data_IF_464859340809
#
_entry.id   IF_464859340809
#
_cell.length_a   1.000
_cell.length_b   1.000
_cell.length_c   1.000
_cell.angle_alpha   90.00
_cell.angle_beta   90.00
_cell.angle_gamma   90.00
#
_symmetry.space_group_name_H-M   'P 1'
#
loop_
_entity.id
_entity.type
_entity.pdbx_description
1 polymer ?
#
# COMPACT_ATOMS: atom_id res chain seq x y z
N UNK A 1 -19.74 -8.60 -24.69
CA UNK A 1 -20.26 -8.34 -23.43
C UNK A 1 -18.67 -8.80 -22.50
N UNK A 2 -18.60 -7.17 -22.09
CA UNK A 2 -17.63 -6.55 -21.35
C UNK A 2 -18.33 -6.85 -19.84
N UNK A 3 -17.97 -7.74 -18.63
CA UNK A 3 -18.08 -7.32 -17.38
C UNK A 3 -17.38 -6.73 -16.86
N UNK A 4 -17.98 -6.39 -15.23
CA UNK A 4 -17.52 -5.28 -15.24
C UNK A 4 -16.24 -5.62 -13.98
N UNK A 5 -15.24 -5.21 -13.83
CA UNK A 5 -14.49 -4.76 -12.75
C UNK A 5 -14.52 -4.55 -11.21
N UNK A 6 -15.06 -5.80 -10.55
CA UNK A 6 -14.92 -5.66 -9.10
C UNK A 6 -13.94 -5.29 -8.19
N UNK A 7 -14.23 -4.49 -7.51
CA UNK A 7 -12.92 -3.77 -6.76
C UNK A 7 -13.70 -4.49 -5.15
N UNK A 8 -13.22 -5.16 -4.44
CA UNK A 8 -13.40 -5.44 -2.74
C UNK A 8 -12.77 -4.40 -1.73
N UNK A 9 -13.79 -4.38 -0.82
CA UNK A 9 -13.76 -3.46 -0.01
C UNK A 9 -13.46 -4.31 1.39
N UNK A 10 -12.63 -3.86 2.43
CA UNK A 10 -12.46 -4.51 3.69
C UNK A 10 -12.81 -3.52 4.77
N UNK A 11 -13.26 -3.70 5.22
CA UNK A 11 -13.51 -2.45 6.31
C UNK A 11 -13.22 -3.07 7.99
N UNK A 12 -12.06 -1.97 8.14
CA UNK A 12 -11.86 -2.22 9.52
C UNK A 12 -12.19 -1.07 10.49
N UNK A 13 -12.55 -1.20 11.57
CA UNK A 13 -13.09 -0.67 12.58
C UNK A 13 -11.94 -0.40 14.20
N UNK A 14 -11.61 0.93 13.56
CA UNK A 14 -10.76 1.41 15.30
C UNK A 14 -11.28 2.17 16.09
N UNK A 15 -11.24 1.54 17.03
CA UNK A 15 -11.35 2.32 18.31
C UNK A 15 -10.66 1.95 19.76
N UNK A 16 -9.69 3.03 20.48
CA UNK A 16 -9.09 3.04 21.75
C UNK A 16 -9.15 4.40 22.19
N UNK A 17 -8.91 4.40 23.54
CA UNK A 17 -8.84 5.26 24.80
C UNK A 17 -7.26 5.71 24.36
N UNK A 18 -6.96 7.22 24.91
CA UNK A 18 -5.98 7.97 25.22
C UNK A 18 -5.25 7.36 27.12
N UNK A 19 -4.04 7.28 26.89
CA UNK A 19 -3.52 7.99 28.64
C UNK A 19 -2.07 8.50 27.89
N UNK A 20 -1.75 9.55 28.87
CA UNK A 20 -0.67 10.46 28.52
C UNK A 20 0.11 9.83 29.74
N UNK A 21 1.97 10.61 29.13
CA UNK A 21 2.79 10.83 30.33
C UNK A 21 4.26 10.51 29.86
N UNK A 22 4.84 11.19 29.52
CA UNK A 22 6.68 10.98 29.94
C UNK A 22 7.25 11.90 28.65
N UNK A 23 8.50 12.21 29.64
CA UNK A 23 9.35 13.52 29.28
C UNK A 23 10.50 12.98 27.72
N UNK A 24 10.71 13.87 27.22
CA UNK A 24 11.83 14.56 26.30
C UNK A 24 13.24 14.14 26.88
N UNK A 25 14.43 13.51 25.80
CA UNK A 25 15.34 13.36 25.88
C UNK A 25 15.75 13.72 24.00
N UNK A 26 16.52 15.04 24.28
CA UNK A 26 17.31 15.48 23.06
C UNK A 26 18.08 14.70 21.96
N UNK A 27 17.11 14.09 20.92
CA UNK A 27 17.72 13.50 19.48
C UNK A 27 19.04 13.97 18.58
N UNK A 28 19.82 13.00 18.16
CA UNK A 28 20.66 14.10 17.73
C UNK A 28 20.43 14.49 16.16
N UNK A 29 20.89 14.82 15.19
CA UNK A 29 20.94 15.89 14.06
C UNK A 29 19.98 15.05 13.14
N UNK A 30 19.31 14.93 12.46
CA UNK A 30 19.17 14.05 11.01
C UNK A 30 20.29 14.02 10.33
N UNK A 31 20.98 15.18 9.95
CA UNK A 31 22.00 14.83 9.23
C UNK A 31 23.29 13.69 9.09
N UNK A 32 23.41 13.06 10.59
CA UNK A 32 24.45 11.94 10.65
C UNK A 32 23.59 10.57 10.32
N UNK A 33 22.18 10.48 10.57
CA UNK A 33 22.08 8.78 10.74
C UNK A 33 21.77 9.03 8.78
N UNK A 34 21.50 9.84 8.42
CA UNK A 34 21.21 9.53 6.77
C UNK A 34 22.43 9.29 5.64
N UNK A 35 23.53 9.48 6.23
CA UNK A 35 24.68 9.06 5.65
C UNK A 35 25.31 7.70 5.50
N UNK A 36 24.76 7.23 6.73
CA UNK A 36 25.51 5.59 7.30
C UNK A 36 24.55 4.75 6.61
N UNK A 37 23.72 4.76 5.95
CA UNK A 37 22.16 4.26 5.80
C UNK A 37 22.33 3.13 4.55
N UNK A 38 22.97 3.91 3.03
CA UNK A 38 22.92 3.94 1.83
C UNK A 38 23.82 2.66 1.15
N UNK A 39 24.93 2.14 2.44
CA UNK A 39 25.40 0.89 2.17
C UNK A 39 25.43 -0.60 1.94
N UNK A 40 23.90 -0.49 3.06
CA UNK A 40 23.72 -2.11 3.73
C UNK A 40 22.80 -2.91 3.21
N UNK A 41 22.48 -3.83 2.20
CA UNK A 41 21.64 -4.19 1.39
C UNK A 41 20.98 -3.31 -0.09
N UNK A 42 21.76 -3.12 -0.48
CA UNK A 42 21.47 -3.27 -2.45
C UNK A 42 21.40 -4.66 -2.19
N UNK A 43 19.67 -5.34 -2.59
CA UNK A 43 20.23 -6.67 -3.33
C UNK A 43 21.14 -6.38 -4.17
N UNK A 44 21.65 -7.37 -5.24
CA UNK A 44 23.09 -7.61 -5.69
C UNK A 44 22.02 -6.60 -7.35
N UNK A 45 22.48 -5.70 -7.73
CA UNK A 45 21.58 -5.22 -9.19
C UNK A 45 21.99 -6.18 -10.20
N UNK A 46 21.12 -7.27 -10.32
CA UNK A 46 20.67 -7.98 -11.46
C UNK A 46 20.93 -7.64 -12.62
N UNK A 47 22.02 -7.57 -13.24
CA UNK A 47 22.00 -6.92 -14.61
C UNK A 47 20.64 -7.64 -15.36
N UNK A 48 20.14 -6.09 -15.77
CA UNK A 48 18.64 -6.49 -16.81
C UNK A 48 19.19 -6.83 -18.17
N UNK A 49 19.35 -8.39 -18.78
CA UNK A 49 19.70 -8.43 -20.01
C UNK A 49 18.93 -8.28 -20.90
N UNK A 50 17.46 -7.75 -21.01
CA UNK A 50 16.80 -7.51 -21.45
C UNK A 50 15.27 -8.97 -22.36
N UNK A 51 15.74 -9.93 -21.28
CA UNK A 51 14.85 -10.85 -21.47
C UNK A 51 13.68 -10.86 -20.39
N UNK A 52 12.47 -11.01 -20.94
CA UNK A 52 11.51 -11.26 -19.99
C UNK A 52 11.89 -12.18 -18.92
N UNK A 53 11.96 -11.95 -17.63
CA UNK A 53 11.75 -13.32 -16.82
C UNK A 53 10.48 -13.17 -15.66
N UNK A 54 9.88 -14.57 -15.33
CA UNK A 54 9.32 -14.78 -14.51
C UNK A 54 9.33 -15.96 -13.76
N UNK A 55 8.72 -15.49 -12.57
CA UNK A 55 8.60 -16.63 -11.83
C UNK A 55 7.13 -17.17 -11.58
N UNK A 56 7.48 -18.40 -10.61
CA UNK A 56 6.49 -19.05 -10.57
C UNK A 56 5.35 -18.77 -9.40
N UNK A 57 3.97 -18.98 -9.39
CA UNK A 57 3.24 -18.54 -8.57
C UNK A 57 2.50 -19.96 -8.36
N UNK A 58 2.49 -20.89 -7.24
CA UNK A 58 2.09 -22.09 -7.16
C UNK A 58 0.44 -22.17 -6.32
N UNK A 59 -0.36 -22.87 -6.58
CA UNK A 59 -1.52 -22.59 -5.56
C UNK A 59 -1.58 -24.28 -4.83
N UNK A 60 -1.94 -24.37 -3.91
CA UNK A 60 -2.22 -25.12 -3.36
C UNK A 60 -3.56 -25.29 -2.44
N UNK A 61 -3.86 -26.43 -2.72
CA UNK A 61 -5.79 -26.12 -2.72
C UNK A 61 -5.73 -27.39 -1.20
N UNK A 62 -7.34 -27.07 -0.52
CA UNK A 62 -7.25 -28.16 0.65
C UNK A 62 -7.89 -29.07 0.05
N UNK A 63 -8.27 -30.14 0.96
CA UNK A 63 -9.09 -31.39 0.57
C UNK A 63 -7.03 -32.54 0.20
N UNK A 64 -6.62 -32.21 -1.05
CA UNK A 64 -5.80 -33.13 -1.14
C UNK A 64 -4.36 -32.84 -0.60
N UNK A 65 -4.02 -31.62 0.22
CA UNK A 65 -3.04 -31.06 0.50
C UNK A 65 -3.10 -30.76 2.07
N UNK A 66 -2.15 -30.66 3.49
CA UNK A 66 -2.11 -30.28 4.71
C UNK A 66 -1.70 -28.72 4.29
N UNK A 67 -2.19 -27.57 4.05
CA UNK A 67 -2.07 -26.16 4.02
C UNK A 67 -1.08 -25.95 5.48
N UNK A 68 -1.38 -26.49 6.64
CA UNK A 68 -0.99 -26.12 7.61
C UNK A 68 0.38 -26.67 7.35
N UNK A 69 1.21 -27.69 7.05
CA UNK A 69 2.34 -28.28 6.47
C UNK A 69 2.97 -27.05 5.71
N UNK A 70 1.99 -27.43 4.40
CA UNK A 70 2.90 -26.29 3.33
C UNK A 70 3.02 -24.94 3.48
N UNK A 71 2.31 -24.31 4.35
CA UNK A 71 2.42 -22.72 5.14
C UNK A 71 3.45 -23.12 6.18
N UNK A 72 3.83 -24.35 7.05
CA UNK A 72 5.34 -24.57 7.96
C UNK A 72 6.61 -24.45 6.78
N UNK A 73 6.36 -25.40 5.77
CA UNK A 73 6.99 -25.76 4.80
C UNK A 73 7.93 -24.21 4.09
N UNK A 74 6.71 -23.49 4.14
CA UNK A 74 7.07 -22.16 3.35
C UNK A 74 7.58 -20.85 4.07
N UNK A 75 7.25 -20.88 5.30
CA UNK A 75 7.62 -20.14 6.44
C UNK A 75 9.38 -20.14 6.67
N UNK A 76 9.31 -21.47 7.25
CA UNK A 76 10.58 -22.18 7.51
C UNK A 76 11.37 -22.08 6.16
N UNK A 77 11.37 -22.17 5.07
CA UNK A 77 11.85 -21.69 3.92
C UNK A 77 12.23 -20.39 3.88
N UNK A 78 11.99 -19.30 3.96
CA UNK A 78 11.92 -17.86 3.85
C UNK A 78 10.84 -17.81 2.11
N UNK A 79 9.98 -18.84 1.69
CA UNK A 79 9.36 -18.90 0.49
C UNK A 79 8.30 -17.27 0.69
N UNK A 80 8.26 -16.48 -0.61
CA UNK A 80 7.17 -16.05 -0.70
C UNK A 80 5.75 -16.14 -0.28
N UNK A 81 5.09 -16.28 0.56
CA UNK A 81 3.76 -16.74 0.55
C UNK A 81 2.38 -15.35 0.32
N UNK A 82 2.24 -15.67 -1.24
CA UNK A 82 1.00 -14.44 -1.78
C UNK A 82 -0.49 -14.64 -0.89
N UNK A 83 -1.36 -15.56 -0.76
CA UNK A 83 -2.21 -16.22 0.17
C UNK A 83 -2.47 -17.14 0.91
N UNK A 84 -3.19 -16.66 2.02
CA UNK A 84 -3.35 -18.03 2.73
C UNK A 84 -4.69 -17.60 3.18
N UNK A 85 -5.68 -18.79 2.98
CA UNK A 85 -7.29 -18.99 3.16
C UNK A 85 -7.71 -20.65 3.56
N UNK A 86 -8.38 -20.52 4.27
CA UNK A 86 -9.15 -22.07 3.87
C UNK A 86 -8.78 -22.86 3.43
N UNK A 87 -9.03 -22.58 1.79
CA UNK A 87 -8.89 -22.89 0.97
C UNK A 87 -7.94 -23.39 -0.16
N UNK A 88 -6.85 -22.45 0.42
CA UNK A 88 -5.80 -22.65 -0.62
C UNK A 88 -4.69 -22.13 0.00
N UNK A 89 -3.32 -22.43 -0.56
CA UNK A 89 -2.44 -21.32 -0.09
C UNK A 89 -1.15 -21.01 -1.33
N UNK A 90 -1.13 -19.89 -1.28
CA UNK A 90 -0.42 -19.18 -2.73
C UNK A 90 1.05 -18.83 -2.39
N UNK A 91 2.00 -19.96 -2.89
CA UNK A 91 3.39 -19.61 -2.91
C UNK A 91 4.22 -19.25 -4.21
N UNK A 92 4.71 -18.20 -4.07
CA UNK A 92 5.46 -17.70 -5.30
C UNK A 92 7.03 -18.27 -5.07
N UNK A 93 7.42 -18.73 -6.23
CA UNK A 93 8.77 -19.15 -6.48
C UNK A 93 9.85 -17.69 -7.62
N UNK A 94 11.02 -17.34 -7.16
CA UNK A 94 11.48 -16.43 -8.24
C UNK A 94 12.45 -17.29 -9.11
N UNK A 95 12.28 -16.54 -10.35
CA UNK A 95 12.86 -17.39 -11.17
C UNK A 95 14.56 -17.43 -10.45
N UNK A 96 15.46 -18.38 -11.10
CA UNK A 96 16.69 -18.88 -10.90
C UNK A 96 17.64 -17.76 -11.30
N UNK A 97 18.55 -17.43 -10.28
CA UNK A 97 19.33 -16.19 -10.01
C UNK A 97 20.46 -16.85 -10.63
N UNK A 98 21.43 -16.32 -11.44
CA UNK A 98 22.63 -16.39 -12.06
C UNK A 98 24.15 -16.50 -11.08
N UNK A 99 23.38 -16.19 -10.21
CA UNK A 99 24.43 -15.88 -8.87
C UNK A 99 24.34 -17.13 -7.63
N UNK A 100 23.08 -17.52 -7.52
CA UNK A 100 22.72 -18.37 -6.92
C UNK A 100 23.28 -20.17 -7.95
N UNK A 101 24.43 -20.38 -8.41
CA UNK A 101 24.89 -20.97 -9.20
C UNK A 101 24.14 -22.39 -9.17
N UNK A 102 22.93 -22.60 -9.35
CA UNK A 102 22.76 -24.25 -9.56
C UNK A 102 22.37 -25.20 -8.78
N UNK A 103 22.59 -24.54 -7.20
CA UNK A 103 22.09 -24.66 -6.37
C UNK A 103 20.21 -24.73 -6.41
N UNK A 104 19.77 -25.96 -6.90
CA UNK A 104 18.44 -25.99 -7.22
C UNK A 104 18.00 -26.12 -5.72
N UNK A 105 17.05 -24.77 -5.52
CA UNK A 105 16.35 -24.69 -4.07
C UNK A 105 16.10 -25.92 -4.14
N UNK A 106 15.92 -26.85 -3.17
CA UNK A 106 15.36 -27.80 -2.60
C UNK A 106 13.92 -27.36 -2.84
N UNK A 107 13.08 -28.41 -3.29
CA UNK A 107 11.48 -27.76 -4.11
C UNK A 107 11.20 -28.65 -2.69
N UNK A 108 11.41 -28.13 -1.02
CA UNK A 108 10.56 -28.90 -0.22
C UNK A 108 8.85 -28.67 -0.48
N UNK A 109 8.04 -28.47 -1.76
CA UNK A 109 6.81 -28.49 -1.78
C UNK A 109 6.76 -29.10 -3.08
N UNK A 110 7.61 -30.26 -3.84
CA UNK A 110 7.38 -30.65 -5.06
C UNK A 110 6.75 -31.58 -5.18
N UNK A 111 6.21 -32.35 -4.24
CA UNK A 111 5.69 -33.32 -3.53
C UNK A 111 3.94 -33.22 -3.51
N UNK A 112 3.68 -31.69 -3.45
CA UNK A 112 2.76 -31.53 -2.76
C UNK A 112 1.73 -31.52 -4.26
N UNK A 113 0.46 -31.45 -4.44
CA UNK A 113 -0.37 -31.12 -5.12
C UNK A 113 -0.69 -29.49 -5.42
N UNK A 114 -0.22 -29.22 -6.99
CA UNK A 114 -0.55 -27.66 -6.93
C UNK A 114 -0.89 -27.85 -8.76
N UNK A 115 -1.16 -26.21 -8.48
CA UNK A 115 -1.45 -25.46 -9.97
C UNK A 115 -0.45 -24.30 -9.82
N UNK A 116 0.00 -24.24 -10.94
CA UNK A 116 1.43 -23.05 -11.19
C UNK A 116 0.92 -22.67 -12.64
N UNK A 117 1.01 -21.16 -12.22
CA UNK A 117 0.95 -20.03 -12.74
C UNK A 117 2.48 -19.12 -13.03
N UNK A 118 2.78 -18.83 -14.95
CA UNK A 118 4.01 -18.09 -14.78
C UNK A 118 3.75 -16.26 -14.64
N UNK A 119 4.48 -16.02 -14.05
CA UNK A 119 4.37 -14.62 -12.99
C UNK A 119 5.06 -13.49 -13.66
N UNK A 120 4.71 -13.03 -15.00
CA UNK A 120 6.13 -11.87 -15.84
C UNK A 120 6.68 -11.34 -14.20
N UNK A 121 8.11 -10.91 -14.59
CA UNK A 121 8.14 -9.38 -13.79
C UNK A 121 8.75 -8.96 -14.42
N UNK A 122 8.44 -7.27 -14.50
CA UNK A 122 8.99 -5.89 -15.29
C UNK A 122 10.22 -5.91 -15.07
N UNK A 123 11.00 -5.30 -15.97
CA UNK A 123 11.93 -4.89 -16.28
C UNK A 123 11.58 -3.38 -14.63
N UNK A 124 13.26 -3.46 -13.91
CA UNK A 124 12.83 -2.42 -13.11
C UNK A 124 12.68 -0.76 -13.73
N UNK A 125 11.96 0.05 -13.70
CA UNK A 125 12.02 1.35 -14.49
C UNK A 125 13.38 2.05 -13.58
N UNK A 126 14.00 2.57 -14.95
CA UNK A 126 15.29 3.34 -14.76
C UNK A 126 14.57 5.04 -14.27
N UNK A 127 14.93 5.82 -13.15
CA UNK A 127 14.42 7.22 -13.33
C UNK A 127 15.01 7.82 -14.67
N UNK A 128 14.34 8.74 -15.29
CA UNK A 128 14.97 9.25 -16.82
C UNK A 128 14.61 9.06 -18.24
N UNK A 129 14.60 7.26 -17.99
CA UNK A 129 14.65 6.40 -19.20
C UNK A 129 13.11 6.10 -19.92
N UNK A 130 12.33 6.61 -19.34
CA UNK A 130 11.07 7.13 -19.85
C UNK A 130 11.02 8.37 -20.51
N UNK A 131 10.64 8.79 -21.48
CA UNK A 131 10.01 9.61 -22.52
C UNK A 131 9.62 10.55 -21.06
N UNK A 132 9.89 11.99 -20.88
CA UNK A 132 9.24 12.62 -20.27
C UNK A 132 7.83 12.95 -20.68
N UNK A 133 6.85 12.51 -20.58
CA UNK A 133 5.38 12.74 -21.26
C UNK A 133 5.44 14.35 -20.25
N UNK A 134 5.47 14.98 -21.21
CA UNK A 134 5.14 16.40 -21.16
C UNK A 134 3.34 17.12 -20.63
N UNK A 135 2.57 15.57 -20.96
CA UNK A 135 1.56 15.73 -19.91
C UNK A 135 1.09 14.19 -19.77
N UNK A 136 0.50 13.96 -18.84
CA UNK A 136 -0.11 12.53 -18.36
C UNK A 136 -1.19 12.30 -19.17
N UNK A 137 -1.52 12.73 -20.45
CA UNK A 137 -2.51 12.26 -21.62
C UNK A 137 -3.78 11.87 -20.16
N UNK A 138 -4.11 12.75 -19.94
CA UNK A 138 -5.45 12.25 -19.09
C UNK A 138 -6.26 13.48 -19.54
N UNK A 139 -8.19 13.01 -19.26
CA UNK A 139 -9.01 14.01 -20.28
C UNK A 139 -10.02 13.85 -19.24
N UNK A 140 -10.95 15.22 -19.31
CA UNK A 140 -12.12 15.04 -17.94
C UNK A 140 -12.86 13.99 -18.03
N UNK A 141 -12.70 13.12 -19.00
CA UNK A 141 -13.16 11.52 -18.54
C UNK A 141 -12.41 10.58 -18.20
N UNK A 142 -12.86 9.75 -16.92
CA UNK A 142 -11.79 8.29 -16.76
C UNK A 142 -11.53 7.66 -18.09
N UNK A 143 -12.91 7.28 -18.10
CA UNK A 143 -13.42 6.00 -19.45
C UNK A 143 -12.57 6.65 -21.11
N UNK A 144 -12.30 7.79 -21.05
CA UNK A 144 -11.52 8.56 -22.38
C UNK A 144 -10.11 8.80 -22.19
N UNK A 145 -9.87 8.38 -20.47
CA UNK A 145 -8.46 8.96 -20.18
C UNK A 145 -7.29 7.58 -20.66
N UNK A 146 -6.24 7.78 -21.44
CA UNK A 146 -5.34 6.50 -21.64
C UNK A 146 -4.14 6.50 -20.37
N UNK A 147 -4.61 7.13 -19.01
CA UNK A 147 -3.99 7.09 -18.04
C UNK A 147 -3.92 6.46 -17.54
N UNK A 148 -5.30 5.78 -17.05
CA UNK A 148 -5.85 4.45 -16.50
C UNK A 148 -5.66 3.32 -17.30
N UNK A 149 -5.24 3.59 -18.42
CA UNK A 149 -4.83 1.90 -19.33
C UNK A 149 -3.77 1.72 -18.22
N UNK A 150 -2.74 1.79 -17.88
CA UNK A 150 -1.43 1.80 -17.53
C UNK A 150 -1.37 1.86 -15.93
N UNK A 151 -0.09 1.37 -15.04
CA UNK A 151 -0.09 1.35 -13.78
C UNK A 151 1.31 2.69 -13.97
N UNK A 152 1.16 3.47 -13.15
CA UNK A 152 2.17 4.59 -12.92
C UNK A 152 3.52 4.65 -11.92
N UNK A 153 4.20 4.81 -12.10
CA UNK A 153 5.47 5.35 -11.30
C UNK A 153 4.40 6.39 -9.98
N UNK A 154 5.67 6.79 -8.87
CA UNK A 154 5.20 7.06 -7.83
C UNK A 154 5.26 8.63 -8.21
N UNK A 155 6.08 9.27 -9.02
CA UNK A 155 6.33 10.81 -9.72
C UNK A 155 5.01 10.66 -10.68
N UNK A 156 5.00 10.14 -11.15
CA UNK A 156 3.75 10.09 -11.91
C UNK A 156 2.50 10.28 -11.64
N UNK A 157 1.95 9.72 -10.33
CA UNK A 157 0.82 9.43 -9.32
C UNK A 157 0.88 10.96 -9.13
N UNK A 158 1.91 11.45 -8.39
CA UNK A 158 2.44 12.60 -8.12
C UNK A 158 1.83 13.84 -8.93
N UNK A 159 2.38 13.83 -10.11
CA UNK A 159 2.06 15.01 -10.44
C UNK A 159 0.61 14.95 -11.11
N UNK A 160 -0.26 13.99 -11.43
CA UNK A 160 -1.46 13.27 -11.67
C UNK A 160 -2.40 13.94 -10.57
N UNK A 161 -1.91 14.35 -9.00
CA UNK A 161 -2.68 14.25 -7.99
C UNK A 161 -2.66 15.81 -7.95
N UNK A 162 -1.62 16.42 -8.73
CA UNK A 162 -0.97 17.97 -8.69
C UNK A 162 -1.76 18.44 -9.93
N UNK A 163 -2.16 18.05 -11.03
CA UNK A 163 -3.16 18.61 -11.80
C UNK A 163 -4.15 18.49 -11.85
N UNK A 164 -4.72 17.64 -10.91
CA UNK A 164 -6.04 17.17 -10.44
C UNK A 164 -6.67 18.76 -9.58
N UNK A 165 -5.26 18.83 -8.58
CA UNK A 165 -5.70 20.13 -7.64
C UNK A 165 -5.76 21.26 -8.78
N UNK A 166 -4.92 21.62 -9.80
CA UNK A 166 -4.92 22.39 -10.96
C UNK A 166 -6.21 23.01 -11.55
N UNK A 167 -6.38 21.61 -12.19
CA UNK A 167 -7.90 21.98 -12.74
C UNK A 167 -9.04 21.69 -11.73
N UNK A 168 -8.95 21.82 -10.94
CA UNK A 168 -10.35 21.76 -10.08
C UNK A 168 -9.88 22.25 -8.42
N UNK A 169 -9.44 23.42 -8.25
CA UNK A 169 -8.77 24.03 -7.10
C UNK A 169 -10.10 24.06 -6.46
N UNK A 170 -10.82 24.52 -6.28
CA UNK A 170 -12.29 24.84 -5.63
C UNK A 170 -12.94 23.28 -4.98
N UNK A 171 -12.54 22.20 -5.38
CA UNK A 171 -12.90 20.94 -5.25
C UNK A 171 -11.49 20.04 -4.42
N UNK A 172 -10.35 20.33 -5.27
CA UNK A 172 -9.64 19.09 -4.90
C UNK A 172 -8.34 20.30 -4.04
N UNK A 173 -7.85 19.43 -3.56
CA UNK A 173 -6.56 19.66 -2.69
C UNK A 173 -5.65 19.31 -2.28
N UNK A 174 -4.21 18.99 -2.73
CA UNK A 174 -3.22 17.88 -2.37
C UNK A 174 -2.63 18.23 -0.85
N UNK A 175 -3.09 16.88 -0.50
CA UNK A 175 -2.72 17.14 0.64
C UNK A 175 -1.74 16.63 1.77
N UNK A 176 -0.87 16.72 2.70
CA UNK A 176 0.85 16.20 3.08
C UNK A 176 -0.14 15.24 4.51
N UNK A 177 -0.11 14.17 4.68
CA UNK A 177 -0.07 13.16 5.59
C UNK A 177 0.76 13.03 6.10
N UNK A 178 2.01 12.90 6.07
CA UNK A 178 3.07 12.70 6.80
C UNK A 178 4.60 12.21 5.89
N UNK A 179 5.66 12.19 6.66
CA UNK A 179 6.74 11.69 6.09
C UNK A 179 7.43 10.17 5.88
N UNK A 180 7.68 9.32 5.05
CA UNK A 180 7.51 7.80 4.97
C UNK A 180 9.05 7.31 5.71
N UNK A 181 9.56 6.35 5.79
CA UNK A 181 10.78 5.45 6.47
C UNK A 181 12.13 6.07 6.14
N UNK A 182 12.20 6.22 4.59
CA UNK A 182 13.19 7.34 3.78
C UNK A 182 13.15 8.82 3.80
N UNK A 183 12.29 8.83 3.99
CA UNK A 183 12.07 10.62 4.18
C UNK A 183 11.20 10.80 2.59
N UNK A 184 10.86 10.54 2.09
CA UNK A 184 10.07 10.97 1.29
C UNK A 184 8.24 11.19 1.80
N UNK A 185 7.78 12.61 1.05
CA UNK A 185 6.45 12.98 1.40
C UNK A 185 5.20 11.47 1.20
N UNK A 186 4.82 11.93 2.28
CA UNK A 186 3.12 10.90 2.51
C UNK A 186 2.18 11.76 1.56
N UNK A 187 1.67 11.91 0.35
CA UNK A 187 0.43 12.72 0.26
C UNK A 187 -0.57 11.91 -0.29
N UNK A 188 -1.76 12.87 -0.14
CA UNK A 188 -3.01 12.20 -0.86
C UNK A 188 -3.79 13.63 -0.85
N UNK A 189 -5.23 12.94 -1.51
CA UNK A 189 -5.73 14.68 -1.94
C UNK A 189 -7.21 14.58 -1.20
N UNK A 190 -7.74 15.77 -0.75
CA UNK A 190 -8.80 15.78 -0.26
C UNK A 190 -9.85 15.99 -1.62
N UNK A 191 -11.26 15.75 -1.68
CA UNK A 191 -12.07 16.02 -2.98
C UNK A 191 -13.39 16.11 -2.14
N UNK A 192 -13.65 17.39 -2.22
CA UNK A 192 -15.05 17.99 -1.90
C UNK A 192 -15.19 19.06 -1.68
N UNK A 193 -16.48 19.67 -1.65
CA UNK A 193 -17.15 20.95 -2.48
C UNK A 193 -16.70 21.87 -1.16
N UNK A 194 -16.79 23.41 -1.93
CA UNK A 194 -16.02 24.49 -1.23
C UNK A 194 -16.71 24.97 -0.20
N UNK A 195 -17.71 24.59 0.65
CA UNK A 195 -18.58 24.93 1.62
C UNK A 195 -17.90 24.86 3.01
N UNK A 196 -16.81 24.20 3.20
CA UNK A 196 -15.93 23.50 3.86
C UNK A 196 -14.73 24.29 4.62
N UNK A 197 -14.10 25.11 2.96
CA UNK A 197 -12.84 25.57 3.23
C UNK A 197 -12.59 26.72 4.48
N UNK A 198 -13.69 27.74 4.28
CA UNK A 198 -13.74 29.52 4.87
C UNK A 198 -13.95 29.39 6.41
N UNK A 199 -14.30 28.70 7.05
CA UNK A 199 -14.60 28.92 8.25
C UNK A 199 -13.54 28.59 9.25
N UNK A 200 -12.66 29.59 9.04
CA UNK A 200 -11.63 30.25 10.26
C UNK A 200 -12.20 31.52 10.45
N UNK A 201 -13.38 31.99 10.42
CA UNK A 201 -13.57 33.13 10.52
C UNK A 201 -14.97 33.79 11.84
N UNK A 202 -15.08 34.36 12.14
CA UNK A 202 -16.27 34.74 12.97
C UNK A 202 -17.62 34.33 12.69
N UNK A 203 -18.23 33.51 13.11
CA UNK A 203 -19.40 33.14 12.78
C UNK A 203 -20.48 34.48 12.56
N UNK A 204 -20.85 34.26 11.21
CA UNK A 204 -22.32 35.77 11.13
C UNK A 204 -23.09 35.07 11.84
N UNK A 205 -23.53 36.45 12.68
CA UNK A 205 -24.78 36.38 13.65
C UNK A 205 -25.93 36.27 12.75
N UNK A 206 -26.43 35.35 12.64
CA UNK A 206 -27.75 35.78 11.82
C UNK A 206 -28.60 35.09 10.79
N UNK A 207 -27.45 34.42 9.81
CA UNK A 207 -28.37 33.52 8.97
C UNK A 207 -27.97 32.26 8.16
N UNK A 208 -28.65 31.14 8.98
CA UNK A 208 -28.63 29.96 8.02
C UNK A 208 -27.76 29.19 9.00
N UNK A 209 -28.36 27.87 9.43
CA UNK A 209 -27.32 26.73 10.22
C UNK A 209 -26.16 26.55 9.66
N UNK A 210 -24.98 25.98 9.82
CA UNK A 210 -24.21 25.52 8.99
C UNK A 210 -24.06 24.53 8.54
N UNK A 211 -24.01 24.51 6.97
CA UNK A 211 -24.04 23.30 6.18
C UNK A 211 -24.15 21.85 6.60
N UNK A 212 -24.36 20.65 7.30
CA UNK A 212 -24.57 20.42 8.21
C UNK A 212 -22.53 19.39 7.27
N UNK A 213 -22.03 19.64 8.48
CA UNK A 213 -20.71 18.90 7.61
C UNK A 213 -20.30 17.80 7.06
N UNK A 214 -19.90 17.77 5.98
CA UNK A 214 -20.45 16.65 5.23
C UNK A 214 -19.55 15.30 5.91
N UNK A 215 -20.44 13.89 4.86
CA UNK A 215 -19.61 12.70 5.89
C UNK A 215 -17.99 12.36 5.13
N UNK A 216 -16.82 12.32 6.30
CA UNK A 216 -15.55 11.92 5.97
C UNK A 216 -15.58 10.61 5.21
N UNK A 217 -15.04 10.64 4.56
CA UNK A 217 -14.30 9.02 3.78
C UNK A 217 -12.85 9.03 3.35
N UNK A 218 -12.00 8.13 3.94
CA UNK A 218 -10.47 8.22 4.22
C UNK A 218 -10.71 6.33 3.18
N UNK A 219 -9.87 6.83 1.75
CA UNK A 219 -9.97 5.48 0.93
C UNK A 219 -8.57 5.24 1.19
N UNK A 220 -7.13 4.58 1.37
CA UNK A 220 -6.01 4.12 1.06
C UNK A 220 -5.92 3.17 -0.20
N UNK A 221 -4.95 2.94 -1.07
CA UNK A 221 -4.20 2.43 -1.79
C UNK A 221 -3.53 1.23 -1.14
N UNK A 222 -2.34 1.20 -2.18
CA UNK A 222 -1.41 0.03 -1.37
C UNK A 222 -0.84 0.39 -0.90
N UNK A 223 -0.96 0.09 0.87
CA UNK A 223 -0.28 -0.15 1.70
C UNK A 223 0.88 -1.55 1.42
N UNK A 224 0.78 -2.16 0.68
CA UNK A 224 1.65 -3.26 0.72
C UNK A 224 2.28 -3.40 -0.78
N UNK A 225 3.45 -2.39 -1.19
CA UNK A 225 3.72 -1.91 -2.18
C UNK A 225 3.60 -2.49 -3.62
N UNK A 226 3.66 -3.95 -3.77
CA UNK A 226 3.66 -4.91 -4.95
C UNK A 226 1.61 -4.84 -5.82
N UNK A 227 0.82 -4.38 -4.51
CA UNK A 227 -0.44 -4.09 -4.93
C UNK A 227 -0.86 -3.13 -6.36
N UNK A 228 -0.29 -2.93 -6.82
CA UNK A 228 0.11 -1.79 -8.12
C UNK A 228 -1.63 -1.65 -8.36
N UNK A 229 -2.72 -2.48 -8.80
CA UNK A 229 -4.25 -2.15 -8.72
C UNK A 229 -5.03 -1.10 -7.57
N UNK A 230 -4.24 -1.51 -6.50
CA UNK A 230 -4.89 -0.53 -5.43
C UNK A 230 -4.87 0.55 -5.59
N UNK A 231 -3.77 0.81 -5.93
CA UNK A 231 -3.11 2.40 -6.40
C UNK A 231 -3.78 2.90 -7.07
N UNK A 232 -4.01 2.09 -8.16
CA UNK A 232 -4.25 2.62 -9.99
C UNK A 232 -5.91 2.66 -9.39
N UNK A 233 -6.70 1.92 -8.63
CA UNK A 233 -8.00 2.38 -8.43
C UNK A 233 -8.01 3.68 -7.52
N UNK A 234 -7.31 3.71 -6.70
CA UNK A 234 -7.25 5.11 -5.92
C UNK A 234 -7.28 6.13 -6.89
N UNK A 235 -6.80 6.11 -7.68
CA UNK A 235 -6.50 7.66 -8.53
C UNK A 235 -7.78 7.46 -9.71
N UNK A 236 -8.19 6.29 -10.07
CA UNK A 236 -9.61 6.37 -11.35
C UNK A 236 -10.47 6.56 -9.99
N UNK A 237 -10.55 6.44 -9.18
CA UNK A 237 -11.91 6.90 -7.91
C UNK A 237 -11.73 8.81 -8.05
N UNK A 238 -10.25 8.89 -7.85
CA UNK A 238 -10.02 10.89 -7.76
C UNK A 238 -10.52 11.53 -9.27
N UNK A 239 -10.32 10.76 -10.35
CA UNK A 239 -10.51 11.13 -11.41
C UNK A 239 -12.07 10.97 -11.25
N UNK A 240 -12.84 9.83 -11.39
CA UNK A 240 -14.18 9.97 -11.58
C UNK A 240 -14.78 10.90 -10.85
N UNK A 241 -14.25 11.28 -9.42
CA UNK A 241 -15.62 12.32 -8.12
C UNK A 241 -14.97 13.65 -8.73
N UNK A 242 -14.23 13.77 -9.87
CA UNK A 242 -14.12 15.68 -10.71
C UNK A 242 -14.55 15.71 -12.09
N UNK A 243 -14.76 14.48 -12.31
CA UNK A 243 -15.07 14.18 -13.66
C UNK A 243 -16.43 14.84 -14.04
N UNK A 244 -16.80 15.46 -15.53
CA UNK A 244 -18.02 15.68 -15.31
C UNK A 244 -19.58 15.27 -15.52
N UNK A 245 -20.71 16.32 -14.46
CA UNK A 245 -21.17 15.36 -13.92
C UNK A 245 -22.48 14.57 -14.85
N UNK A 246 -22.24 14.65 -15.82
CA UNK A 246 -23.23 14.14 -17.23
C UNK A 246 -22.26 12.88 -17.89
N UNK A 247 -20.99 12.89 -17.45
CA UNK A 247 -20.06 11.32 -17.98
C UNK A 247 -20.26 10.04 -17.73
N UNK A 248 -20.22 9.01 -18.57
CA UNK A 248 -20.99 7.76 -17.75
C UNK A 248 -20.19 7.38 -16.46
N UNK A 249 -18.98 7.80 -16.03
CA UNK A 249 -18.30 7.23 -14.39
C UNK A 249 -18.43 7.97 -13.39
N UNK A 250 -18.96 9.38 -14.08
CA UNK A 250 -18.94 10.61 -12.93
C UNK A 250 -19.70 10.33 -11.64
N UNK A 251 -18.68 10.08 -10.06
CA UNK A 251 -18.90 9.98 -8.77
C UNK A 251 -19.39 11.81 -8.87
N UNK A 252 -19.75 12.47 -8.98
CA UNK A 252 -19.08 14.03 -8.85
C UNK A 252 -20.89 14.04 -7.83
N UNK A 253 -21.18 13.58 -7.78
CA UNK A 253 -22.94 13.61 -7.61
C UNK A 253 -22.51 13.53 -6.09
N UNK A 254 -21.51 12.53 -5.35
CA UNK A 254 -21.45 12.43 -4.01
C UNK A 254 -20.95 13.31 -3.40
N UNK A 255 -19.82 13.86 -4.04
CA UNK A 255 -19.61 15.34 -3.68
C UNK A 255 -20.54 16.71 -2.64
N UNK A 256 -22.15 15.85 -3.02
CA UNK A 256 -22.87 16.68 -2.16
C UNK A 256 -22.87 16.37 -0.74
N UNK A 257 -22.88 14.73 -0.61
CA UNK A 257 -22.78 14.65 0.70
C UNK A 257 -21.69 14.48 1.40
N UNK A 258 -20.33 13.90 0.68
CA UNK A 258 -19.36 13.26 0.98
C UNK A 258 -17.91 14.06 0.99
N UNK A 259 -16.98 13.84 1.79
CA UNK A 259 -15.91 14.38 1.47
C UNK A 259 -14.39 13.15 1.56
N UNK A 260 -13.78 13.39 0.72
CA UNK A 260 -13.24 12.33 -0.01
C UNK A 260 -11.48 12.55 0.65
N UNK A 261 -10.71 11.90 0.99
CA UNK A 261 -9.88 12.06 1.79
C UNK A 261 -8.78 10.43 0.74
N UNK A 262 -8.08 10.89 -0.23
CA UNK A 262 -7.92 9.67 -0.64
C UNK A 262 -5.88 9.64 -0.36
N UNK A 263 -5.64 8.51 -0.21
CA UNK A 263 -4.37 8.25 -0.20
C UNK A 263 -3.50 7.48 -1.21
N UNK A 264 -2.98 7.47 -2.06
CA UNK A 264 -3.35 6.78 -3.90
C UNK A 264 -2.22 5.75 -2.90
N UNK A 265 -0.79 6.28 -2.44
CA UNK A 265 0.56 5.18 -2.25
C UNK A 265 0.75 5.57 -0.71
N UNK A 266 -0.20 4.40 0.56
CA UNK A 266 0.17 4.94 1.57
C UNK A 266 1.57 4.87 2.33
N UNK A 267 2.36 3.35 1.11
CA UNK A 267 3.27 2.87 1.29
C UNK A 267 4.35 3.67 0.49
N UNK A 268 5.04 5.16 0.39
CA UNK A 268 5.62 5.61 -1.33
C UNK A 268 6.89 5.41 -1.21
N UNK A 269 7.85 4.75 -0.15
CA UNK A 269 8.77 3.85 0.00
C UNK A 269 8.66 2.57 -0.57
N UNK A 270 8.02 1.88 -0.03
CA UNK A 270 8.10 0.75 -1.08
C UNK A 270 7.25 0.36 -2.11
N UNK A 271 6.12 1.12 -2.82
CA UNK A 271 5.88 1.24 -3.54
C UNK A 271 6.95 1.66 -4.68
N UNK A 272 7.77 2.83 -4.28
CA UNK A 272 8.79 3.10 -5.55
C UNK A 272 10.05 1.96 -5.46
N UNK A 273 10.28 1.40 -4.64
CA UNK A 273 10.93 0.18 -4.77
C UNK A 273 10.57 -0.73 -5.83
N UNK A 274 9.29 -1.12 -5.56
CA UNK A 274 8.90 -2.33 -6.36
C UNK A 274 8.59 -1.92 -8.43
N UNK A 275 8.77 -0.46 -8.69
CA UNK A 275 9.29 0.00 -9.80
C UNK A 275 10.79 0.35 -10.19
N UNK A 276 11.63 0.21 -9.12
CA UNK A 276 13.63 0.73 -9.18
C UNK A 276 14.27 -0.82 -8.93
N UNK A 277 13.28 -1.55 -8.54
CA UNK A 277 14.25 -2.54 -7.88
C UNK A 277 13.53 -3.92 -7.74
N UNK A 278 12.34 -4.12 -7.03
CA UNK A 278 12.06 -5.73 -6.60
C UNK A 278 10.26 -5.55 -6.96
N UNK A 279 9.73 -5.45 -7.99
CA UNK A 279 8.39 -5.64 -8.08
C UNK A 279 7.36 -6.55 -6.92
N UNK A 280 8.11 -7.17 -6.45
CA UNK A 280 7.17 -8.12 -5.16
C UNK A 280 7.67 -8.08 -4.18
N UNK A 281 7.84 -6.50 -3.61
CA UNK A 281 8.67 -6.22 -2.47
C UNK A 281 7.28 -5.71 -1.74
N UNK A 282 7.09 -5.75 -0.25
CA UNK A 282 5.74 -6.38 0.43
C UNK A 282 5.85 -5.18 1.23
N UNK A 283 6.73 -4.54 2.05
CA UNK A 283 6.66 -4.09 3.47
C UNK A 283 6.81 -2.24 3.00
N UNK A 284 6.75 -1.57 4.21
CA UNK A 284 7.85 -0.66 3.95
C UNK A 284 9.14 -0.56 3.47
N UNK A 285 9.90 0.77 3.62
CA UNK A 285 11.35 0.44 3.36
C UNK A 285 11.65 1.13 5.02
N UNK A 286 11.21 1.53 5.91
CA UNK A 286 11.89 1.57 7.10
C UNK A 286 13.00 0.93 7.89
N UNK A 287 14.29 1.16 8.17
CA UNK A 287 15.39 0.62 9.18
C UNK A 287 14.87 -0.10 9.91
N UNK A 288 14.58 -1.26 10.64
CA UNK A 288 13.86 -2.05 11.54
C UNK A 288 14.96 -2.13 12.91
N UNK A 289 16.69 -0.96 12.62
CA UNK A 289 17.44 -1.30 13.94
C UNK A 289 19.15 -1.38 13.40
N UNK A 290 19.95 -0.85 14.17
CA UNK A 290 21.15 -0.20 13.58
C UNK A 290 22.28 -1.63 13.10
N UNK A 291 21.79 -2.99 13.54
CA UNK A 291 22.48 -4.55 13.17
C UNK A 291 21.45 -5.27 11.82
N UNK A 292 20.04 -4.79 12.16
CA UNK A 292 19.41 -5.77 11.19
C UNK A 292 19.80 -5.50 10.01
N UNK A 293 19.82 -7.21 9.42
CA UNK A 293 20.03 -7.31 7.64
C UNK A 293 18.55 -6.71 6.92
N UNK A 294 17.59 -6.84 7.59
CA UNK A 294 16.60 -6.49 7.11
C UNK A 294 15.46 -5.77 6.70
N UNK A 295 14.93 -4.68 6.34
CA UNK A 295 14.19 -3.51 5.79
C UNK A 295 12.88 -3.95 5.95
N UNK A 296 12.23 -3.02 6.73
CA UNK A 296 10.83 -2.66 6.44
C UNK A 296 9.45 -3.63 7.43
N UNK A 297 8.48 -2.78 8.04
CA UNK A 297 7.48 -3.53 8.40
C UNK A 297 6.35 -3.76 7.43
N UNK A 298 5.49 -4.56 8.24
CA UNK A 298 4.39 -4.99 7.70
C UNK A 298 3.66 -4.13 7.89
N UNK A 299 2.90 -2.77 7.08
CA UNK A 299 2.04 -2.16 7.64
C UNK A 299 0.82 -2.29 8.52
N UNK A 300 0.27 -3.37 7.43
CA UNK A 300 -1.23 -3.61 8.11
C UNK A 300 -1.20 -5.32 8.97
N UNK A 301 0.22 -4.87 9.67
CA UNK A 301 0.32 -5.84 11.18
C UNK A 301 0.86 -4.77 12.23
N UNK A 302 1.21 -3.04 11.87
CA UNK A 302 1.48 -2.10 12.48
C UNK A 302 0.94 -1.01 13.15
N UNK A 303 -0.75 -1.34 12.86
CA UNK A 303 -1.29 -0.95 13.45
C UNK A 303 -1.69 -1.01 15.10
N UNK A 304 -2.32 -0.17 16.28
CA UNK A 304 -2.63 -0.16 17.56
C UNK A 304 -3.78 -1.38 17.56
N UNK A 305 -4.59 -1.50 17.19
CA UNK A 305 -5.85 -2.87 17.12
C UNK A 305 -5.43 -3.88 17.40
N UNK A 306 -5.28 -4.37 18.74
CA UNK A 306 -4.69 -5.82 18.93
C UNK A 306 -3.89 -5.96 18.53
N UNK A 307 -2.29 -4.96 18.16
CA UNK A 307 -0.88 -5.39 17.99
C UNK A 307 -0.47 -6.36 18.94
N UNK A 308 0.19 -7.25 18.44
CA UNK A 308 1.39 -8.20 19.06
C UNK A 308 2.21 -8.45 18.31
N UNK A 309 3.77 -8.57 19.25
CA UNK A 309 4.73 -9.40 18.48
C UNK A 309 4.89 -10.73 17.97
N UNK A 310 3.78 -11.13 18.01
CA UNK A 310 3.91 -12.45 18.03
C UNK A 310 2.62 -12.80 17.06
N UNK A 311 2.57 -11.85 16.00
CA UNK A 311 1.08 -12.56 15.33
C UNK A 311 1.21 -13.36 14.41
N UNK A 312 0.47 -14.27 14.45
CA UNK A 312 0.16 -15.33 13.64
C UNK A 312 -0.45 -15.29 12.30
N UNK A 313 -0.43 -15.48 11.29
CA UNK A 313 -0.56 -15.77 10.18
C UNK A 313 -1.58 -16.46 9.83
N UNK A 314 -1.60 -17.95 10.90
CA UNK A 314 -2.11 -19.09 10.48
C UNK A 314 -3.76 -18.70 11.31
N UNK A 315 -3.87 -18.32 12.11
CA UNK A 315 -5.34 -18.09 11.99
C UNK A 315 -6.21 -17.95 11.27
N UNK A 316 -6.26 -17.95 10.15
CA UNK A 316 -6.93 -18.17 8.64
C UNK A 316 -7.17 -19.88 8.43
N UNK A 317 -6.72 -20.42 8.62
CA UNK A 317 -6.21 -22.02 8.75
C UNK A 317 -6.44 -22.53 10.11
N UNK A 318 -6.78 -22.34 11.14
CA UNK A 318 -6.82 -22.47 12.39
C UNK A 318 -5.43 -23.22 12.82
N UNK A 319 -3.98 -22.86 12.01
CA UNK A 319 -3.36 -23.63 12.08
C UNK A 319 -2.39 -23.31 13.77
N UNK A 320 -1.79 -24.45 14.22
CA UNK A 320 -1.39 -24.31 15.29
C UNK A 320 0.09 -23.87 15.26
N UNK A 321 1.15 -23.37 14.17
CA UNK A 321 1.98 -23.29 13.81
C UNK A 321 2.14 -21.90 14.39
N UNK A 322 2.40 -21.70 16.35
CA UNK A 322 3.02 -20.00 16.52
C UNK A 322 4.55 -19.92 16.46
N UNK A 323 4.85 -19.11 15.05
CA UNK A 323 6.22 -18.72 15.02
C UNK A 323 6.48 -18.37 16.18
N UNK A 324 7.70 -18.61 16.73
CA UNK A 324 7.85 -18.08 17.91
C UNK A 324 8.51 -16.69 18.27
N UNK A 325 7.78 -16.06 18.85
CA UNK A 325 7.83 -14.07 19.56
C UNK A 325 9.70 -13.88 19.51
N UNK A 326 9.97 -12.89 19.53
CA UNK A 326 9.33 -11.86 18.30
C UNK A 326 9.53 -12.55 16.72
N UNK A 327 8.28 -12.33 15.64
CA UNK A 327 8.47 -12.45 14.54
C UNK A 327 9.67 -11.71 14.03
N UNK A 328 10.64 -12.61 12.98
CA UNK A 328 11.94 -12.14 12.18
C UNK A 328 11.62 -10.82 11.81
N UNK A 329 12.51 -10.05 11.72
CA UNK A 329 12.68 -8.91 10.75
C UNK A 329 12.75 -8.90 9.44
N UNK A 330 12.84 -9.88 9.04
CA UNK A 330 13.22 -10.84 7.30
C UNK A 330 11.86 -11.35 7.30
N UNK A 331 11.03 -11.50 8.21
CA UNK A 331 9.37 -11.78 7.41
C UNK A 331 8.97 -10.93 6.71
N UNK A 332 8.19 -11.55 6.15
CA UNK A 332 7.15 -10.32 4.81
C UNK A 332 6.41 -9.95 5.90
N UNK A 333 5.98 -10.85 7.05
CA UNK A 333 4.59 -10.00 7.85
C UNK A 333 5.24 -9.35 9.59
N UNK A 334 6.17 -9.06 9.53
CA UNK A 334 6.89 -8.30 10.33
C UNK A 334 6.46 -7.36 10.65
N UNK A 335 5.39 -7.55 12.10
CA UNK A 335 4.89 -6.41 12.40
C UNK A 335 5.36 -5.42 13.34
N UNK A 336 6.56 -5.27 13.29
CA UNK A 336 7.39 -4.11 14.12
C UNK A 336 7.76 -4.69 15.65
N UNK A 337 8.04 -3.54 16.37
CA UNK A 337 8.25 -3.90 17.88
C UNK A 337 7.79 -3.37 18.53
N UNK A 338 6.72 -2.25 18.09
CA UNK A 338 5.49 -1.68 18.91
C UNK A 338 4.59 -1.21 17.21
N UNK A 339 3.53 -1.03 17.97
CA UNK A 339 2.27 -0.69 17.46
C UNK A 339 3.02 0.63 17.18
N UNK A 340 2.44 1.57 16.01
CA UNK A 340 2.70 2.54 14.89
C UNK A 340 4.14 2.74 15.09
N UNK A 341 4.86 1.96 15.22
CA UNK A 341 6.55 1.77 14.51
C UNK A 341 6.89 2.21 13.10
N UNK A 342 6.21 2.08 12.01
CA UNK A 342 6.25 2.49 10.85
C UNK A 342 5.71 3.89 10.80
N UNK A 343 6.78 4.81 9.90
CA UNK A 343 6.07 6.23 10.15
C UNK A 343 5.19 6.47 9.49
N UNK A 344 4.82 5.68 8.09
CA UNK A 344 3.95 5.56 7.33
C UNK A 344 2.35 5.53 8.28
N UNK A 345 2.33 4.45 9.12
CA UNK A 345 1.37 4.45 9.82
C UNK A 345 0.88 5.09 10.63
N UNK A 346 1.94 5.59 11.19
CA UNK A 346 1.55 6.64 12.54
C UNK A 346 1.45 8.49 11.88
N UNK A 347 1.53 8.36 10.88
CA UNK A 347 1.14 9.66 10.20
C UNK A 347 -0.17 9.50 9.59
N UNK A 348 -0.76 8.20 8.58
CA UNK A 348 -2.06 8.32 8.52
C UNK A 348 -3.25 8.19 9.60
N UNK A 349 -2.63 7.50 10.60
CA UNK A 349 -3.64 7.64 12.09
C UNK A 349 -3.61 8.54 12.47
N UNK A 350 -2.66 9.75 12.49
CA UNK A 350 -3.01 11.16 13.44
C UNK A 350 -3.73 11.69 12.41
N UNK A 351 -3.24 11.82 11.16
CA UNK A 351 -4.06 12.61 10.48
C UNK A 351 -5.75 12.48 10.05
N UNK A 352 -5.99 10.91 10.31
CA UNK A 352 -7.34 10.59 10.18
C UNK A 352 -8.06 11.27 11.41
N UNK A 353 -7.08 11.11 12.72
CA UNK A 353 -7.93 11.74 13.71
C UNK A 353 -8.03 12.95 13.75
N UNK A 354 -7.28 13.86 12.70
CA UNK A 354 -8.19 15.50 12.49
C UNK A 354 -9.26 15.86 11.03
N UNK A 355 -9.23 14.54 10.85
CA UNK A 355 -10.53 14.58 9.93
C UNK A 355 -12.14 14.81 10.49
N UNK A 356 -12.89 16.07 9.90
CA UNK A 356 -14.01 16.14 10.37
C UNK A 356 -15.01 15.08 9.72
N UNK A 357 -16.13 14.68 10.77
CA UNK A 357 -17.03 14.14 10.75
C UNK A 357 -17.11 12.15 10.04
N UNK A 358 -15.68 12.41 9.94
CA UNK A 358 -15.39 10.41 9.38
C UNK A 358 -16.42 9.26 9.86
N UNK A 359 -16.90 9.21 8.96
CA UNK A 359 -17.15 7.90 8.68
C UNK A 359 -17.32 7.00 8.42
N UNK A 360 -16.20 6.70 7.13
CA UNK A 360 -15.39 4.78 6.68
C UNK A 360 -14.18 5.55 6.78
N UNK A 361 -13.31 4.54 7.10
CA UNK A 361 -11.83 4.33 6.40
C UNK A 361 -12.09 2.79 5.13
N UNK A 362 -11.56 2.62 4.29
CA UNK A 362 -11.48 1.84 2.79
C UNK A 362 -10.26 1.60 2.68
N UNK A 363 -9.67 0.51 2.67
CA UNK A 363 -8.39 0.17 2.38
C UNK A 363 -8.63 -1.04 1.51
N UNK A 364 -8.43 -0.32 0.46
CA UNK A 364 -8.17 -1.13 -1.23
C UNK A 364 -6.86 -1.74 -1.10
N UNK A 365 -7.16 -3.31 -1.34
CA UNK A 365 -5.95 -4.22 -1.49
C UNK A 365 -5.77 -5.00 -2.43
N UNK A 366 -5.13 -5.77 -2.76
CA UNK A 366 -4.70 -7.23 -3.82
C UNK A 366 -3.91 -8.12 -3.91
N UNK A 367 -4.32 -9.42 -3.84
CA UNK A 367 -5.53 -10.10 -4.23
C UNK A 367 -6.30 -11.30 -3.65
N UNK A 368 -7.28 -11.94 -4.07
CA UNK A 368 -8.00 -12.56 -3.37
C UNK A 368 -9.80 -12.59 -3.57
N UNK A 369 -10.42 -10.96 -4.38
CA UNK A 369 -11.66 -10.92 -4.38
C UNK A 369 -12.53 -11.74 -3.09
N UNK A 370 -12.05 -11.60 -1.73
CA UNK A 370 -12.63 -11.57 -0.08
C UNK A 370 -14.01 -11.24 -0.67
N UNK A 371 -15.14 -12.20 -0.49
CA UNK A 371 -16.78 -12.05 0.12
C UNK A 371 -16.88 -11.81 1.22
#
# INVERSE_FOLDING_TARGET
>A
MLRPLGVSISLAAAILLAAHGGRAHALPSQQQVLSLADDAWQPASIAWNGQTRSGLLRRFLAGDTDLEEVLDIAVTNELDVWQVTPDHVDVYWPPPTSQSGAAAFEDHLADYAHSAHSIPIPAPHTPGTSPARDSLNWTSSPASSIFHDDYHPLHEIESFMSELAQEHPDIVQVVRVGISGKGRELLGVRIGSPAIWQRKGKKPKGKTPPSKEKMGFVITGAQHAREWVATSTTLYLMHALVANSTGPDSLKSLLEHFTFYIIPTPNPDGYAYTWESDRFWYKNRMHTGPNSKCVGVDMNRNWGYKWRPDVSFTSSLNASTKLPPPIDACSQWYPGNRAFQAPEVNHIATYVETLPNLKAFVDLRSYGQMR
#
